data_IF_541767734201
#
_entry.id   IF_541767734201
#
_cell.length_a   1.000
_cell.length_b   1.000
_cell.length_c   1.000
_cell.angle_alpha   90.00
_cell.angle_beta   90.00
_cell.angle_gamma   90.00
#
_symmetry.space_group_name_H-M   'P 1'
#
loop_
_entity.id
_entity.type
_entity.pdbx_description
1 polymer ?
#
# COMPACT_ATOMS: atom_id res chain seq x y z
N UNK A 1 1.67 48.77 -21.36
CA UNK A 1 0.46 47.61 -20.63
C UNK A 1 1.09 47.23 -19.90
N UNK A 2 0.30 46.79 -18.86
CA UNK A 2 0.81 45.79 -17.58
C UNK A 2 0.43 46.28 -16.47
N UNK A 3 -0.85 46.97 -15.87
CA UNK A 3 -1.35 47.21 -14.56
C UNK A 3 -1.08 46.11 -13.69
N UNK A 4 -0.77 46.28 -12.47
CA UNK A 4 -1.05 45.72 -11.28
C UNK A 4 -2.84 44.92 -10.99
N UNK A 5 -3.09 43.66 -10.97
CA UNK A 5 -4.41 42.97 -10.57
C UNK A 5 -3.95 42.51 -9.51
N UNK A 6 -4.27 43.32 -8.37
CA UNK A 6 -5.17 42.70 -6.98
C UNK A 6 -4.78 41.64 -6.75
N UNK A 7 -4.58 41.18 -5.87
CA UNK A 7 -4.49 40.02 -4.84
C UNK A 7 -5.85 40.49 -3.88
N UNK A 8 -6.89 39.32 -3.43
CA UNK A 8 -7.72 39.04 -2.75
C UNK A 8 -8.39 37.65 -2.92
N UNK A 9 -7.67 36.64 -2.55
CA UNK A 9 -8.22 35.85 -2.19
C UNK A 9 -8.37 35.71 -0.83
N UNK A 10 -9.61 35.75 -0.11
CA UNK A 10 -10.29 36.05 1.48
C UNK A 10 -10.28 34.43 1.55
N UNK A 11 -9.30 34.47 2.97
CA UNK A 11 -9.61 33.23 3.71
C UNK A 11 -11.00 32.92 4.22
N UNK A 12 -11.32 31.32 3.54
CA UNK A 12 -12.47 31.03 4.47
C UNK A 12 -11.86 29.42 4.55
N UNK A 13 -12.33 29.11 5.50
CA UNK A 13 -12.28 27.28 5.68
C UNK A 13 -11.25 26.85 6.65
N UNK A 14 -11.10 26.77 7.79
CA UNK A 14 -10.74 25.58 8.66
C UNK A 14 -11.40 24.36 8.32
N UNK A 15 -10.56 23.32 7.65
CA UNK A 15 -10.65 22.11 7.63
C UNK A 15 -9.24 21.37 7.17
N UNK A 16 -8.85 20.80 8.16
CA UNK A 16 -7.24 19.95 7.96
C UNK A 16 -7.80 18.86 6.89
N UNK A 17 -6.89 19.14 5.68
CA UNK A 17 -6.42 18.29 4.59
C UNK A 17 -5.12 18.14 5.56
N UNK A 18 -5.07 16.97 6.01
CA UNK A 18 -4.43 15.77 6.28
C UNK A 18 -3.81 15.72 4.83
N UNK A 19 -3.01 16.25 4.05
CA UNK A 19 -2.58 15.53 2.58
C UNK A 19 -1.56 14.50 3.36
N UNK A 20 -2.16 13.30 3.69
CA UNK A 20 -1.52 11.99 3.37
C UNK A 20 -1.21 11.48 2.53
N UNK A 21 -0.13 12.11 1.76
CA UNK A 21 0.04 12.12 0.35
C UNK A 21 1.39 11.39 0.88
N UNK A 22 1.16 9.77 1.00
CA UNK A 22 2.69 9.12 1.25
C UNK A 22 3.61 9.37 0.64
N UNK A 23 4.57 9.30 1.60
CA UNK A 23 5.94 10.09 1.06
C UNK A 23 6.82 8.81 0.62
N UNK A 24 6.67 9.09 -0.76
CA UNK A 24 7.70 8.46 -2.12
C UNK A 24 6.68 7.08 -2.01
N UNK A 25 7.29 6.64 -3.77
CA UNK A 25 6.61 4.95 -4.44
C UNK A 25 6.80 4.01 -3.28
N UNK A 26 5.36 3.60 -3.26
CA UNK A 26 5.72 2.06 -2.38
C UNK A 26 6.31 1.09 -3.22
N UNK A 27 7.28 0.49 -2.97
CA UNK A 27 7.34 -0.70 -3.61
C UNK A 27 6.46 -1.49 -4.01
N UNK A 28 6.43 -2.11 -5.04
CA UNK A 28 5.21 -2.56 -6.11
C UNK A 28 5.38 -3.93 -6.28
N UNK A 29 4.36 -4.78 -5.67
CA UNK A 29 4.05 -6.35 -5.58
C UNK A 29 3.36 -6.33 -7.01
N UNK A 30 4.31 -6.65 -8.39
CA UNK A 30 4.07 -6.66 -9.65
C UNK A 30 4.01 -8.32 -10.37
N UNK A 31 3.87 -8.01 -12.17
CA UNK A 31 3.38 -9.41 -12.28
C UNK A 31 4.73 -10.54 -12.29
N UNK A 32 3.60 -11.96 -12.12
CA UNK A 32 4.08 -12.88 -11.63
C UNK A 32 5.17 -13.59 -12.60
N UNK A 33 6.56 -12.97 -12.57
CA UNK A 33 7.33 -13.28 -13.08
C UNK A 33 8.67 -13.82 -12.28
N UNK A 34 8.54 -12.99 -11.02
CA UNK A 34 8.01 -14.22 -9.75
C UNK A 34 9.77 -15.13 -9.33
N UNK A 35 10.55 -13.61 -8.66
CA UNK A 35 11.97 -13.86 -8.42
C UNK A 35 11.93 -13.85 -6.71
N UNK A 36 11.09 -13.53 -6.67
CA UNK A 36 11.08 -13.21 -4.68
C UNK A 36 10.18 -13.82 -4.20
N UNK A 37 10.56 -14.63 -3.01
CA UNK A 37 9.28 -15.08 -2.61
C UNK A 37 8.51 -14.19 -1.60
N UNK A 38 7.28 -14.39 -1.92
CA UNK A 38 6.46 -13.45 -0.73
C UNK A 38 6.87 -13.70 0.90
N UNK A 39 7.36 -14.51 1.24
CA UNK A 39 7.98 -14.86 2.83
C UNK A 39 9.36 -13.71 2.77
N UNK A 40 9.72 -13.34 1.81
CA UNK A 40 10.67 -11.96 1.74
C UNK A 40 9.86 -10.61 2.10
N UNK A 41 8.41 -10.38 2.28
CA UNK A 41 8.03 -9.18 2.05
C UNK A 41 6.28 -9.55 3.16
N UNK A 42 6.34 -10.54 4.10
CA UNK A 42 5.65 -10.76 4.26
C UNK A 42 5.61 -11.96 5.46
N UNK A 43 5.63 -11.63 7.21
CA UNK A 43 6.02 -12.67 8.13
C UNK A 43 4.55 -13.10 8.51
N UNK A 44 4.08 -14.52 9.56
CA UNK A 44 3.42 -14.48 10.42
C UNK A 44 3.99 -14.24 11.68
N UNK A 45 3.54 -13.52 12.26
CA UNK A 45 3.24 -12.73 13.93
C UNK A 45 2.83 -14.04 14.15
N UNK A 46 3.11 -14.90 14.98
CA UNK A 46 3.00 -15.81 16.34
C UNK A 46 2.46 -15.56 17.24
N UNK A 47 2.92 -14.29 18.02
CA UNK A 47 2.37 -13.86 19.08
C UNK A 47 0.56 -13.25 18.51
N UNK A 48 0.62 -12.67 17.38
CA UNK A 48 -0.56 -11.99 17.36
C UNK A 48 -1.51 -12.67 16.50
N UNK A 49 -0.90 -13.82 15.78
CA UNK A 49 -1.69 -15.03 14.84
C UNK A 49 -2.26 -14.08 13.54
N UNK A 50 -1.43 -13.33 13.50
CA UNK A 50 -1.49 -12.96 11.76
C UNK A 50 -0.27 -12.34 11.02
N UNK A 51 -0.62 -12.32 9.27
CA UNK A 51 0.78 -11.94 8.62
C UNK A 51 0.77 -10.46 8.84
N UNK A 52 1.81 -9.90 8.89
CA UNK A 52 2.47 -8.26 8.74
C UNK A 52 3.12 -8.30 7.14
N UNK A 53 2.71 -7.20 6.60
CA UNK A 53 4.02 -7.13 5.87
C UNK A 53 5.24 -6.44 6.63
N UNK A 54 6.22 -6.64 5.74
CA UNK A 54 7.48 -6.17 6.31
C UNK A 54 7.98 -4.74 6.22
N UNK A 55 7.22 -4.01 4.97
CA UNK A 55 7.44 -2.78 4.71
C UNK A 55 6.05 -2.91 3.87
N UNK A 56 5.82 -1.10 4.00
CA UNK A 56 4.46 -0.88 2.94
C UNK A 56 4.62 -0.97 1.49
N UNK A 57 3.62 -1.90 1.07
CA UNK A 57 3.48 -2.72 -0.23
C UNK A 57 2.24 -1.47 -0.49
N UNK A 58 2.10 -1.93 -2.03
CA UNK A 58 1.14 -1.47 -3.19
C UNK A 58 0.91 -3.06 -4.13
N UNK A 59 0.12 -3.36 -4.54
CA UNK A 59 -0.38 -4.38 -5.41
C UNK A 59 -0.75 -3.80 -6.84
N UNK A 60 0.30 -4.41 -7.91
CA UNK A 60 -0.31 -4.33 -8.80
C UNK A 60 -0.30 -5.44 -10.01
N UNK A 61 -0.63 -6.64 -8.78
CA UNK A 61 -0.90 -8.12 -9.26
C UNK A 61 -2.37 -8.29 -9.90
N UNK A 62 -2.67 -8.51 -11.09
CA UNK A 62 -4.20 -8.86 -11.46
C UNK A 62 -5.42 -9.60 -11.02
N UNK A 63 -4.33 -10.07 -9.37
CA UNK A 63 -5.58 -10.81 -7.97
C UNK A 63 -6.13 -9.45 -7.08
N UNK A 64 -5.31 -8.21 -7.34
CA UNK A 64 -4.98 -7.73 -6.15
C UNK A 64 -5.10 -6.01 -6.60
N UNK A 65 -4.92 -5.51 -7.75
CA UNK A 65 -4.45 -4.49 -8.39
C UNK A 65 -5.12 -3.35 -7.86
N UNK A 66 -4.17 -2.29 -6.97
CA UNK A 66 -4.77 -1.26 -6.61
C UNK A 66 -4.66 -0.94 -4.72
N UNK A 67 -4.44 -2.38 -4.63
CA UNK A 67 -4.60 -2.60 -2.84
C UNK A 67 -3.26 -2.19 -2.81
N UNK A 68 -3.34 -1.62 -1.35
CA UNK A 68 -2.39 -1.41 -0.35
C UNK A 68 -2.20 -1.25 0.64
N UNK A 69 -0.89 -1.98 1.29
CA UNK A 69 -1.03 -2.57 3.20
C UNK A 69 0.21 -1.83 3.69
N UNK A 70 -0.19 -1.17 4.73
CA UNK A 70 1.23 -0.29 5.59
C UNK A 70 1.70 -1.76 6.29
N UNK A 71 3.06 -1.80 6.95
CA UNK A 71 3.81 -2.81 7.63
C UNK A 71 2.94 -2.46 8.38
N UNK A 72 2.41 -2.15 9.09
CA UNK A 72 1.87 -1.82 10.86
C UNK A 72 0.51 -2.77 10.69
N UNK A 73 0.10 -3.20 9.51
CA UNK A 73 -1.05 -3.95 9.57
C UNK A 73 -1.03 -5.51 9.67
N UNK A 74 -1.98 -5.60 10.90
CA UNK A 74 -2.42 -7.20 11.13
C UNK A 74 -3.11 -7.65 10.10
N UNK A 75 -3.07 -8.56 9.39
CA UNK A 75 -4.05 -9.60 8.65
C UNK A 75 -3.82 -10.82 9.21
N UNK A 76 -5.22 -11.00 9.64
CA UNK A 76 -6.00 -12.67 10.27
C UNK A 76 -5.94 -13.56 8.83
N UNK A 77 -4.91 -14.61 9.74
CA UNK A 77 -5.58 -16.15 8.83
C UNK A 77 -7.35 -15.79 7.61
N UNK A 78 -6.49 -16.22 6.53
CA UNK A 78 -8.30 -16.08 5.66
C UNK A 78 -8.36 -14.88 5.48
N UNK A 79 -7.79 -13.78 5.83
CA UNK A 79 -7.90 -12.70 5.10
C UNK A 79 -7.95 -12.53 3.49
N UNK A 80 -8.77 -12.06 3.07
CA UNK A 80 -8.61 -11.97 1.61
C UNK A 80 -7.66 -10.19 1.19
N UNK A 81 -6.93 -10.65 0.14
CA UNK A 81 -6.44 -9.70 -0.17
C UNK A 81 -6.65 -10.07 -1.97
N UNK A 82 -7.19 -9.00 -2.24
CA UNK A 82 -8.42 -9.05 -3.75
C UNK A 82 -9.20 -10.45 -3.92
N UNK A 83 -8.73 -11.17 -4.93
CA UNK A 83 -9.05 -12.43 -5.37
C UNK A 83 -8.54 -14.03 -4.04
N UNK A 84 -7.46 -13.88 -3.90
CA UNK A 84 -6.92 -14.60 -2.51
C UNK A 84 -6.93 -14.79 -1.71
N UNK A 85 -6.66 -15.26 -0.37
CA UNK A 85 -6.47 -15.27 0.86
C UNK A 85 -4.71 -15.12 1.14
N UNK A 86 -4.58 -14.57 2.40
CA UNK A 86 -3.28 -14.12 2.93
C UNK A 86 -2.38 -15.20 3.10
N UNK A 87 -3.11 -16.82 3.24
CA UNK A 87 -2.52 -17.55 3.23
C UNK A 87 -1.93 -18.07 1.69
N UNK A 88 -2.96 -17.90 0.99
CA UNK A 88 -2.35 -18.20 -0.42
C UNK A 88 -1.20 -16.96 -1.25
N UNK A 89 -1.46 -15.82 -0.71
CA UNK A 89 -0.53 -14.91 -0.78
C UNK A 89 0.88 -15.26 -0.56
N UNK A 90 0.96 -15.51 0.80
CA UNK A 90 2.11 -15.96 1.26
C UNK A 90 3.39 -16.69 0.89
N UNK A 91 2.51 -17.65 0.00
CA UNK A 91 2.98 -18.84 -0.60
C UNK A 91 3.77 -18.11 -2.44
N UNK A 92 3.06 -17.04 -2.78
CA UNK A 92 3.81 -16.80 -3.85
C UNK A 92 4.86 -16.07 -4.19
N UNK A 93 5.33 -16.38 -5.40
CA UNK A 93 6.77 -15.76 -6.29
C UNK A 93 6.01 -14.59 -6.35
N UNK A 94 6.80 -13.27 -6.36
CA UNK A 94 6.23 -12.21 -6.70
C UNK A 94 7.65 -11.18 -7.42
N UNK A 95 7.44 -10.08 -8.24
CA UNK A 95 8.26 -9.35 -9.05
C UNK A 95 8.12 -8.10 -7.94
N UNK A 96 8.95 -7.62 -7.57
CA UNK A 96 9.17 -6.05 -7.14
C UNK A 96 9.49 -5.13 -8.08
N UNK A 97 8.49 -3.96 -8.33
CA UNK A 97 8.93 -2.85 -8.99
C UNK A 97 8.69 -1.45 -8.20
#
# INVERSE_FOLDING_TARGET
>A
MNLFAARRCLLIGLAGLITACSEGPLPTIGRTHGDVPMSRLIAFDSQQKCYRFLENVAFEAPFADGMAYQQTTCLNAGKKIGRKTIDEVAELHVSLT
#
